data_IF_177329953218
#
_entry.id   IF_177329953218
#
_cell.length_a   1.000
_cell.length_b   1.000
_cell.length_c   1.000
_cell.angle_alpha   90.00
_cell.angle_beta   90.00
_cell.angle_gamma   90.00
#
_symmetry.space_group_name_H-M   'P 1'
#
loop_
_entity.id
_entity.type
_entity.pdbx_description
1 polymer ?
#
# COMPACT_ATOMS: atom_id res chain seq x y z
N UNK A 1 7.64 -7.18 18.28
CA UNK A 1 7.60 -5.59 18.61
C UNK A 1 7.24 -4.85 17.16
N UNK A 2 6.21 -3.74 16.83
CA UNK A 2 6.02 -3.02 15.68
C UNK A 2 7.38 -2.30 15.16
N UNK A 3 7.93 -1.83 13.97
CA UNK A 3 8.94 -1.54 13.83
C UNK A 3 8.69 -0.85 12.18
N UNK A 4 9.96 -0.13 12.09
CA UNK A 4 9.95 0.54 10.83
C UNK A 4 10.63 -0.26 9.62
N UNK A 5 10.59 -0.44 8.82
CA UNK A 5 10.84 -1.30 7.46
C UNK A 5 11.62 -0.60 6.33
N UNK A 6 12.69 -0.14 6.10
CA UNK A 6 13.94 0.92 5.39
C UNK A 6 13.00 0.58 3.94
N UNK A 7 12.73 1.46 3.49
CA UNK A 7 12.14 0.85 2.04
C UNK A 7 13.37 0.92 1.51
N UNK A 8 13.59 0.06 0.40
CA UNK A 8 15.09 -0.02 -0.37
C UNK A 8 14.91 0.92 -1.41
N UNK A 9 16.09 1.47 -2.06
CA UNK A 9 16.64 3.62 -2.43
C UNK A 9 15.63 2.98 -3.82
N UNK A 10 15.57 2.16 -4.69
CA UNK A 10 14.66 1.75 -5.78
C UNK A 10 13.30 2.58 -5.40
N UNK A 11 12.45 2.36 -4.24
CA UNK A 11 10.95 2.79 -3.97
C UNK A 11 11.31 4.14 -3.11
N UNK A 12 12.35 4.26 -2.25
CA UNK A 12 12.71 5.22 -1.10
C UNK A 12 12.58 6.38 -1.97
N UNK A 13 13.73 6.69 -3.44
CA UNK A 13 13.69 7.91 -4.29
C UNK A 13 12.54 8.57 -4.54
N UNK A 14 11.91 7.40 -5.30
CA UNK A 14 10.53 7.91 -6.01
C UNK A 14 9.43 8.24 -4.86
N UNK A 15 9.11 7.60 -3.67
CA UNK A 15 8.32 8.21 -2.63
C UNK A 15 8.65 9.32 -2.33
N UNK A 16 10.37 9.49 -2.28
CA UNK A 16 10.43 10.54 -1.61
C UNK A 16 10.42 12.03 -2.37
N UNK A 17 10.61 11.93 -3.97
CA UNK A 17 10.38 12.87 -4.80
C UNK A 17 8.94 13.44 -4.76
N UNK A 18 8.00 12.48 -5.64
CA UNK A 18 6.74 12.80 -4.90
C UNK A 18 6.34 13.39 -3.48
N UNK A 19 6.88 12.76 -2.09
CA UNK A 19 6.36 13.49 -1.32
C UNK A 19 6.70 14.89 -1.18
N UNK A 20 7.94 15.62 -1.53
CA UNK A 20 8.50 16.33 -1.51
C UNK A 20 7.88 17.52 -2.47
N UNK A 21 7.34 16.90 -3.46
CA UNK A 21 7.11 17.70 -4.84
C UNK A 21 5.70 17.90 -4.22
N UNK A 22 4.62 17.20 -3.29
CA UNK A 22 3.58 17.45 -2.68
C UNK A 22 3.44 18.51 -1.23
N UNK A 23 4.47 18.46 -0.82
CA UNK A 23 4.74 19.42 -0.02
C UNK A 23 5.21 20.58 -0.66
N UNK A 24 5.65 20.95 -1.35
CA UNK A 24 6.11 22.31 -2.53
C UNK A 24 4.36 22.62 -2.83
N UNK A 25 4.15 21.57 -3.18
CA UNK A 25 2.98 22.06 -3.73
C UNK A 25 1.81 22.61 -2.68
N UNK A 26 1.62 21.94 -1.80
CA UNK A 26 1.08 22.15 -0.51
C UNK A 26 0.86 23.32 -0.31
N UNK A 27 2.14 24.01 -0.01
CA UNK A 27 3.00 24.94 0.72
C UNK A 27 2.45 26.05 -0.56
N UNK A 28 2.69 25.82 -1.74
CA UNK A 28 2.30 27.51 -2.68
C UNK A 28 0.77 27.49 -2.65
N UNK A 29 -0.24 26.51 -2.30
CA UNK A 29 -1.61 26.82 -2.47
C UNK A 29 -2.26 27.50 -1.10
N UNK A 30 -1.62 27.02 0.23
CA UNK A 30 -1.61 27.76 1.38
C UNK A 30 -1.80 29.23 0.99
N UNK A 31 -0.32 29.74 0.80
CA UNK A 31 0.02 31.37 0.53
C UNK A 31 -1.13 31.78 -0.30
N UNK A 32 -1.65 31.29 -1.19
CA UNK A 32 -2.56 31.72 -2.70
C UNK A 32 -4.46 31.40 -2.20
N UNK A 33 -4.47 30.84 -1.09
CA UNK A 33 -5.81 30.60 -0.56
C UNK A 33 -7.02 29.90 -1.45
N UNK A 34 -7.86 29.06 -0.47
CA UNK A 34 -9.14 28.29 -1.56
C UNK A 34 -8.87 27.10 -2.21
N UNK A 35 -7.73 26.83 -2.54
CA UNK A 35 -7.72 25.57 -4.15
C UNK A 35 -7.39 24.30 -3.09
N UNK A 36 -8.09 23.50 -3.27
CA UNK A 36 -8.10 22.31 -2.16
C UNK A 36 -7.46 21.28 -3.39
N UNK A 37 -6.57 20.30 -2.87
CA UNK A 37 -5.94 19.51 -3.25
C UNK A 37 -6.78 18.29 -3.59
N UNK A 38 -7.05 17.70 -5.19
CA UNK A 38 -7.70 16.52 -4.87
C UNK A 38 -7.18 15.17 -4.16
N UNK A 39 -8.01 14.64 -3.67
CA UNK A 39 -7.23 13.45 -2.49
C UNK A 39 -6.81 12.57 -2.90
N UNK A 40 -7.06 11.93 -4.21
CA UNK A 40 -5.86 11.00 -5.12
C UNK A 40 -4.25 11.55 -5.34
N UNK A 41 -4.14 13.10 -5.20
CA UNK A 41 -3.12 13.36 -5.72
C UNK A 41 -2.20 12.92 -4.78
N UNK A 42 -2.44 12.13 -3.79
CA UNK A 42 -1.47 11.55 -2.94
C UNK A 42 -1.05 10.40 -2.91
N UNK A 43 -1.62 9.42 -4.39
CA UNK A 43 -1.14 8.52 -4.73
C UNK A 43 -0.71 9.00 -6.74
N UNK A 44 -0.56 10.05 -6.53
CA UNK A 44 -0.30 10.18 -8.05
C UNK A 44 1.15 10.15 -8.39
N UNK A 45 1.86 9.62 -9.38
CA UNK A 45 2.94 10.01 -10.04
C UNK A 45 3.82 11.15 -10.17
N UNK A 46 4.78 11.15 -10.26
CA UNK A 46 5.63 12.95 -10.70
C UNK A 46 4.45 13.67 -11.47
N UNK A 47 4.61 13.29 -12.48
CA UNK A 47 4.49 13.98 -13.76
C UNK A 47 2.75 13.98 -14.05
N UNK A 48 1.95 13.60 -12.91
CA UNK A 48 0.61 13.79 -12.68
C UNK A 48 0.30 15.08 -11.43
N UNK A 49 1.48 14.92 -10.51
CA UNK A 49 1.90 15.90 -9.29
C UNK A 49 2.09 17.13 -10.56
N UNK A 50 2.85 17.37 -10.88
CA UNK A 50 3.83 18.37 -11.83
C UNK A 50 2.44 18.83 -13.08
N UNK A 51 1.79 17.98 -13.88
CA UNK A 51 0.83 18.52 -14.73
C UNK A 51 -0.68 19.12 -13.53
N UNK A 52 -1.02 18.54 -12.56
CA UNK A 52 -1.58 19.24 -11.90
C UNK A 52 -1.10 21.07 -11.09
N UNK A 53 -0.33 21.17 -10.66
CA UNK A 53 0.69 22.24 -10.25
C UNK A 53 0.45 23.28 -11.88
N UNK A 54 0.75 22.30 -12.83
CA UNK A 54 0.83 23.48 -14.11
C UNK A 54 -0.87 24.28 -14.20
N UNK A 55 -1.51 23.40 -14.07
CA UNK A 55 -3.04 23.95 -14.46
C UNK A 55 -3.58 24.61 -13.39
N UNK A 56 -2.62 24.64 -11.84
CA UNK A 56 -3.37 25.16 -10.42
C UNK A 56 -2.54 26.35 -10.57
N UNK A 57 -1.49 26.52 -10.32
CA UNK A 57 -0.61 27.61 -9.86
C UNK A 57 -0.55 28.84 -10.55
N UNK A 58 -1.05 29.64 -10.67
CA UNK A 58 -0.28 31.16 -11.31
C UNK A 58 1.28 31.12 -11.64
N UNK A 59 1.31 31.87 -12.83
CA UNK A 59 2.88 31.84 -13.62
C UNK A 59 3.79 31.77 -13.01
N UNK A 60 3.55 32.95 -11.87
CA UNK A 60 4.74 33.12 -11.05
C UNK A 60 5.09 31.83 -9.69
N UNK A 61 3.86 31.02 -9.41
CA UNK A 61 4.15 30.01 -8.47
C UNK A 61 4.50 29.13 -9.30
N UNK A 62 3.75 28.38 -10.43
CA UNK A 62 4.14 27.76 -11.50
C UNK A 62 5.89 27.66 -12.18
N UNK A 63 6.43 28.81 -12.53
CA UNK A 63 7.92 28.90 -12.62
C UNK A 63 8.55 28.62 -11.24
N UNK A 64 8.22 28.76 -10.12
CA UNK A 64 8.92 28.07 -9.01
C UNK A 64 8.51 27.18 -8.55
N UNK A 65 7.37 26.44 -8.93
CA UNK A 65 7.49 25.14 -8.92
C UNK A 65 8.02 23.86 -9.56
N UNK A 66 8.15 24.27 -11.18
CA UNK A 66 8.62 23.88 -12.17
C UNK A 66 10.26 23.83 -11.75
N UNK A 67 11.08 25.14 -11.06
CA UNK A 67 12.56 24.36 -10.71
C UNK A 67 12.68 24.13 -9.68
N UNK A 68 12.12 24.30 -8.90
CA UNK A 68 11.61 23.25 -7.99
C UNK A 68 11.81 21.61 -8.36
N UNK A 69 10.94 21.14 -9.05
CA UNK A 69 11.00 20.05 -9.78
C UNK A 69 12.10 19.30 -10.83
N UNK A 70 12.36 20.31 -11.39
CA UNK A 70 13.87 20.57 -12.05
C UNK A 70 15.13 19.84 -10.93
N UNK A 71 15.15 20.70 -10.43
CA UNK A 71 15.96 20.57 -8.89
C UNK A 71 15.94 18.98 -8.14
N UNK A 72 14.65 18.66 -7.88
CA UNK A 72 15.19 17.64 -7.59
C UNK A 72 15.04 16.28 -8.41
N UNK A 73 14.39 16.37 -9.82
CA UNK A 73 14.89 15.41 -10.70
C UNK A 73 16.58 15.04 -10.80
N UNK A 74 16.73 16.38 -10.59
CA UNK A 74 19.05 15.96 -10.73
C UNK A 74 19.04 15.77 -9.34
N UNK A 75 18.79 15.93 -7.96
CA UNK A 75 18.97 15.66 -6.69
C UNK A 75 19.34 14.42 -6.67
N UNK A 76 17.97 13.90 -7.09
CA UNK A 76 17.24 12.22 -7.28
C UNK A 76 17.53 11.75 -8.19
N UNK A 77 18.98 10.81 -8.89
CA UNK A 77 18.32 10.60 -10.07
C UNK A 77 17.26 9.40 -9.97
N UNK A 78 16.97 9.13 -11.21
CA UNK A 78 15.80 8.02 -11.06
C UNK A 78 16.43 7.02 -12.00
N UNK A 79 17.99 6.70 -12.24
CA UNK A 79 18.67 5.96 -13.46
C UNK A 79 18.84 4.36 -12.08
N UNK A 80 18.02 3.43 -12.97
CA UNK A 80 18.49 1.88 -12.35
C UNK A 80 17.26 1.86 -11.44
N UNK A 81 16.07 2.42 -11.52
CA UNK A 81 15.25 2.26 -10.16
C UNK A 81 14.17 1.44 -10.77
N UNK A 82 14.28 1.01 -11.83
CA UNK A 82 13.50 -0.67 -12.09
C UNK A 82 13.87 -1.68 -11.71
N UNK A 83 12.93 -3.11 -11.41
CA UNK A 83 13.57 -4.52 -10.94
C UNK A 83 13.07 -5.05 -12.00
N UNK A 84 13.42 -6.08 -12.24
CA UNK A 84 13.24 -7.85 -13.17
C UNK A 84 11.74 -7.99 -12.73
N UNK A 85 10.37 -7.34 -13.85
CA UNK A 85 9.17 -8.15 -13.39
C UNK A 85 9.25 -9.70 -14.11
N UNK A 86 8.31 -10.54 -13.33
CA UNK A 86 8.04 -11.77 -13.81
C UNK A 86 7.20 -11.33 -15.18
N UNK A 87 7.33 -12.56 -15.54
CA UNK A 87 6.41 -12.69 -16.81
C UNK A 87 4.63 -12.62 -16.35
N UNK A 88 4.41 -12.13 -17.52
CA UNK A 88 2.72 -12.07 -17.40
C UNK A 88 2.00 -13.66 -16.80
N UNK A 89 1.15 -13.71 -16.02
CA UNK A 89 0.42 -14.87 -15.86
C UNK A 89 -0.98 -15.07 -17.09
N UNK A 90 -0.74 -15.62 -18.12
CA UNK A 90 -1.80 -16.02 -19.04
C UNK A 90 -1.70 -15.08 -20.79
N UNK A 91 -2.97 -14.84 -21.05
CA UNK A 91 -2.78 -14.08 -21.82
C UNK A 91 -3.98 -12.91 -21.68
N UNK A 92 -3.62 -11.89 -22.69
CA UNK A 92 -4.44 -10.88 -22.69
C UNK A 92 -6.19 -10.88 -23.89
N UNK A 93 -7.34 -10.72 -23.25
CA UNK A 93 -8.78 -11.12 -23.78
C UNK A 93 -9.64 -9.69 -23.19
N UNK A 94 -10.33 -9.60 -24.36
CA UNK A 94 -11.38 -8.66 -24.66
C UNK A 94 -12.04 -8.70 -23.12
N UNK A 95 -12.43 -9.39 -22.77
CA UNK A 95 -13.81 -9.74 -21.18
C UNK A 95 -12.71 -9.58 -20.16
N UNK A 96 -11.11 -9.39 -20.16
CA UNK A 96 -10.45 -8.85 -19.43
C UNK A 96 -10.70 -7.44 -18.57
N UNK A 97 -10.71 -7.65 -17.17
CA UNK A 97 -10.79 -6.14 -15.94
C UNK A 97 -9.60 -5.16 -16.81
N UNK A 98 -10.31 -3.87 -16.52
CA UNK A 98 -9.03 -2.74 -16.91
C UNK A 98 -7.51 -3.25 -16.15
N UNK A 99 -7.98 -3.16 -14.50
CA UNK A 99 -6.67 -3.14 -13.92
C UNK A 99 -5.84 -4.38 -14.04
N UNK A 100 -6.65 -5.72 -15.07
CA UNK A 100 -5.43 -6.90 -15.00
C UNK A 100 -4.92 -6.77 -16.43
N UNK A 101 -5.67 -6.00 -17.05
CA UNK A 101 -5.12 -5.78 -18.89
C UNK A 101 -3.57 -5.00 -18.47
N UNK A 102 -3.96 -3.79 -17.63
CA UNK A 102 -2.62 -3.05 -17.23
C UNK A 102 -1.70 -3.75 -16.66
N UNK A 103 -1.95 -4.65 -15.32
CA UNK A 103 -0.84 -5.19 -15.01
C UNK A 103 -0.42 -6.41 -15.93
N UNK A 104 -0.79 -7.07 -16.61
CA UNK A 104 -0.73 -7.68 -17.66
C UNK A 104 0.92 -6.73 -18.48
N UNK A 105 0.17 -5.60 -19.58
CA UNK A 105 0.55 -5.26 -20.29
C UNK A 105 2.45 -4.79 -19.45
N UNK A 106 2.19 -3.95 -18.02
CA UNK A 106 3.11 -4.07 -17.43
C UNK A 106 3.91 -4.66 -17.22
N UNK A 107 3.81 -6.20 -17.08
CA UNK A 107 4.85 -6.88 -16.53
C UNK A 107 4.88 -7.43 -18.27
N UNK A 108 4.50 -7.89 -19.10
CA UNK A 108 4.83 -8.12 -20.65
C UNK A 108 6.22 -6.76 -21.18
N UNK A 109 6.57 -5.92 -19.84
CA UNK A 109 7.76 -4.96 -20.40
C UNK A 109 9.05 -5.43 -19.64
N UNK A 110 8.71 -6.53 -18.91
CA UNK A 110 10.03 -7.03 -17.87
C UNK A 110 11.09 -6.20 -16.86
N UNK A 111 10.45 -5.02 -16.98
CA UNK A 111 10.90 -4.00 -16.18
C UNK A 111 10.07 -3.30 -15.95
N UNK A 112 10.35 -2.88 -14.11
CA UNK A 112 9.39 -1.44 -13.84
C UNK A 112 9.35 -1.26 -12.59
N UNK A 113 8.92 0.23 -12.25
CA UNK A 113 8.93 0.68 -10.91
C UNK A 113 7.72 -0.04 -9.73
N UNK A 114 7.94 -0.74 -8.90
CA UNK A 114 7.11 -1.83 -7.96
C UNK A 114 6.33 -0.62 -7.55
N UNK A 115 6.18 0.49 -7.16
CA UNK A 115 5.75 1.62 -6.05
C UNK A 115 4.47 2.19 -7.43
N UNK A 116 5.34 2.64 -8.22
CA UNK A 116 4.16 3.54 -9.76
C UNK A 116 3.62 2.51 -9.53
N UNK A 117 3.65 0.95 -10.20
CA UNK A 117 2.77 0.44 -10.68
C UNK A 117 1.93 -0.14 -10.08
N UNK A 118 2.18 -0.14 -8.95
CA UNK A 118 0.98 -0.59 -7.87
C UNK A 118 0.01 0.72 -7.61
N UNK A 119 0.51 1.79 -7.56
CA UNK A 119 -0.57 3.16 -7.64
C UNK A 119 -1.52 3.06 -8.81
N UNK A 120 -0.84 3.17 -9.80
CA UNK A 120 -1.42 2.75 -11.19
C UNK A 120 -2.40 2.08 -11.42
N UNK A 121 -2.23 0.68 -10.50
CA UNK A 121 -3.78 0.08 -11.05
C UNK A 121 -4.83 0.56 -9.61
N UNK A 122 -4.64 1.16 -8.95
CA UNK A 122 -5.67 1.81 -7.90
C UNK A 122 -7.10 2.26 -8.12
N UNK A 123 -7.26 3.18 -8.92
CA UNK A 123 -8.11 3.67 -9.81
C UNK A 123 -9.19 2.81 -10.34
N UNK A 124 -8.36 1.67 -10.76
CA UNK A 124 -8.86 0.43 -11.66
C UNK A 124 -9.65 -0.38 -11.00
N UNK A 125 -9.19 -0.99 -9.49
CA UNK A 125 -9.98 -1.86 -8.69
C UNK A 125 -11.24 -2.02 -8.48
N UNK A 126 -11.96 -2.84 -8.28
CA UNK A 126 -13.07 -2.62 -7.79
C UNK A 126 -12.92 -3.10 -5.81
N UNK A 127 -12.74 -2.12 -5.54
CA UNK A 127 -13.20 -1.70 -4.41
C UNK A 127 -14.04 -2.00 -3.48
N UNK A 128 -14.68 -2.61 -2.27
CA UNK A 128 -15.57 -3.25 -1.95
C UNK A 128 -15.32 -2.72 -0.80
N UNK A 129 -16.87 -1.92 -0.27
CA UNK A 129 -16.65 -1.65 1.20
C UNK A 129 -16.50 -2.47 2.22
N UNK A 130 -15.59 -1.99 3.21
CA UNK A 130 -15.28 -2.87 4.27
C UNK A 130 -16.73 -3.55 5.33
N UNK A 131 -16.57 -4.63 5.57
CA UNK A 131 -17.90 -5.15 6.15
C UNK A 131 -17.81 -5.44 7.30
N UNK A 132 -16.08 -5.09 7.86
CA UNK A 132 -16.00 -5.44 9.23
C UNK A 132 -16.49 -4.43 10.32
N UNK A 133 -17.09 -4.89 11.25
CA UNK A 133 -17.67 -3.95 12.21
C UNK A 133 -16.59 -2.92 12.87
N UNK A 134 -15.28 -3.25 12.74
CA UNK A 134 -14.58 -2.16 12.84
C UNK A 134 -13.90 -1.57 12.03
N UNK A 135 -14.24 -1.72 10.57
CA UNK A 135 -13.89 -0.86 9.45
C UNK A 135 -14.57 -0.22 8.96
N UNK A 136 -14.09 0.88 8.44
CA UNK A 136 -15.04 1.71 7.65
C UNK A 136 -14.06 2.26 6.32
N UNK A 137 -14.12 2.32 4.87
CA UNK A 137 -14.04 2.57 3.74
C UNK A 137 -14.02 1.52 3.03
N UNK A 138 -12.87 1.39 1.54
CA UNK A 138 -12.50 0.31 0.91
C UNK A 138 -11.58 -0.41 1.03
N UNK A 139 -12.10 -1.50 0.92
CA UNK A 139 -10.98 -2.61 0.44
C UNK A 139 -11.13 -3.85 -0.38
N UNK A 140 -9.91 -4.64 -0.69
CA UNK A 140 -10.10 -5.23 -2.08
C UNK A 140 -8.59 -6.28 -1.58
N UNK A 141 -9.49 -7.79 -1.13
CA UNK A 141 -8.69 -8.73 -0.74
C UNK A 141 -7.98 -9.64 -1.60
N UNK A 142 -6.93 -10.02 -1.75
CA UNK A 142 -6.59 -10.84 -2.00
C UNK A 142 -5.88 -12.40 -1.37
N UNK A 143 -5.36 -13.56 -2.74
CA UNK A 143 -4.60 -14.72 -1.92
C UNK A 143 -5.77 -15.41 -1.17
N UNK A 144 -5.03 -15.70 0.00
CA UNK A 144 -6.04 -16.89 0.64
C UNK A 144 -6.66 -16.44 1.70
N UNK A 145 -7.75 -16.96 1.90
CA UNK A 145 -8.62 -16.53 3.50
C UNK A 145 -8.72 -17.82 3.91
N UNK A 146 -8.92 -17.78 5.36
CA UNK A 146 -9.74 -18.81 6.51
C UNK A 146 -10.50 -18.46 7.25
N UNK A 147 -11.57 -19.18 7.14
CA UNK A 147 -12.50 -18.64 7.94
C UNK A 147 -13.43 -20.49 8.77
N UNK A 148 -13.31 -20.42 10.03
CA UNK A 148 -13.89 -21.16 10.30
C UNK A 148 -13.25 -22.73 9.99
N UNK A 149 -11.88 -22.92 9.90
CA UNK A 149 -11.16 -24.28 9.31
C UNK A 149 -11.53 -24.38 7.80
N UNK A 150 -12.35 -23.45 6.87
CA UNK A 150 -12.57 -23.38 5.42
C UNK A 150 -11.23 -22.48 4.67
N UNK A 151 -10.68 -23.64 4.40
CA UNK A 151 -9.83 -22.91 3.06
C UNK A 151 -9.87 -22.38 1.89
N UNK A 152 -9.85 -21.33 1.12
CA UNK A 152 -9.78 -20.76 0.05
C UNK A 152 -9.58 -19.60 -0.51
N UNK A 153 -10.12 -18.76 -1.80
CA UNK A 153 -9.46 -17.82 -2.21
C UNK A 153 -10.18 -16.52 -2.03
N UNK A 154 -10.02 -15.48 -2.17
CA UNK A 154 -10.77 -14.32 -2.08
C UNK A 154 -11.10 -14.23 -3.65
N UNK A 155 -12.18 -13.78 -3.71
CA UNK A 155 -12.66 -13.77 -5.12
C UNK A 155 -11.75 -13.14 -6.16
N UNK A 156 -11.06 -11.93 -5.74
CA UNK A 156 -10.20 -10.99 -7.01
C UNK A 156 -9.14 -11.62 -6.94
N UNK A 157 -8.62 -13.10 -6.20
CA UNK A 157 -7.05 -14.00 -6.10
C UNK A 157 -7.02 -14.21 -7.81
N UNK A 158 -8.29 -15.14 -8.39
CA UNK A 158 -8.23 -15.92 -9.42
C UNK A 158 -8.56 -14.60 -10.81
N UNK A 159 -9.62 -13.34 -10.56
CA UNK A 159 -9.61 -12.89 -11.51
C UNK A 159 -8.57 -12.22 -11.81
N UNK A 160 -8.04 -11.38 -10.93
CA UNK A 160 -6.74 -10.76 -11.17
C UNK A 160 -5.28 -11.30 -10.77
N UNK A 161 -4.84 -12.63 -11.37
CA UNK A 161 -3.49 -12.81 -11.06
C UNK A 161 -2.20 -12.02 -11.21
N UNK A 162 -2.31 -11.24 -12.51
CA UNK A 162 -1.12 -10.31 -12.61
C UNK A 162 -1.39 -9.05 -11.73
N UNK A 163 -2.62 -8.50 -11.60
CA UNK A 163 -2.55 -7.24 -9.69
C UNK A 163 -1.64 -8.18 -8.66
N UNK A 164 -2.18 -9.47 -8.51
CA UNK A 164 -1.23 -10.37 -7.59
C UNK A 164 0.07 -10.00 -7.73
N UNK A 165 0.51 -10.45 -9.13
CA UNK A 165 1.98 -10.69 -9.22
C UNK A 165 2.65 -9.37 -8.92
N UNK A 166 2.21 -7.85 -9.65
CA UNK A 166 2.64 -6.57 -9.25
C UNK A 166 2.51 -6.36 -8.05
N UNK A 167 1.41 -6.44 -7.22
CA UNK A 167 1.40 -6.16 -5.94
C UNK A 167 2.56 -6.73 -4.47
N UNK A 168 2.70 -8.03 -5.09
CA UNK A 168 3.47 -8.73 -4.05
C UNK A 168 4.68 -8.77 -4.70
N UNK A 169 5.41 -8.40 -6.05
CA UNK A 169 6.75 -7.87 -6.21
C UNK A 169 7.04 -6.82 -5.50
N UNK A 170 5.85 -5.46 -5.19
CA UNK A 170 6.32 -4.67 -4.43
C UNK A 170 6.13 -5.48 -3.01
N UNK A 171 6.07 -6.16 -2.62
CA UNK A 171 6.12 -6.86 -1.02
C UNK A 171 7.25 -7.49 -1.02
N UNK A 172 8.09 -8.27 -1.88
CA UNK A 172 9.30 -8.95 -2.17
C UNK A 172 10.63 -7.61 -2.42
N UNK A 173 10.01 -6.46 -2.95
CA UNK A 173 11.14 -5.27 -3.33
C UNK A 173 11.41 -4.63 -1.76
N UNK A 174 9.73 -4.29 -0.29
CA UNK A 174 9.93 -3.87 0.37
C UNK A 174 10.63 -4.93 1.28
N UNK A 175 10.01 -5.56 1.26
CA UNK A 175 10.92 -7.08 2.38
C UNK A 175 10.93 -8.41 2.13
N UNK A 176 12.20 -8.72 1.13
CA UNK A 176 12.28 -9.90 0.64
C UNK A 176 12.45 -11.04 1.94
N UNK A 177 12.28 -11.11 3.01
CA UNK A 177 11.94 -11.69 3.65
C UNK A 177 10.68 -11.99 4.31
N UNK A 178 9.87 -11.70 4.00
CA UNK A 178 8.56 -11.49 4.56
C UNK A 178 8.10 -12.74 3.95
N UNK A 179 7.16 -13.53 5.08
CA UNK A 179 5.93 -14.64 5.11
C UNK A 179 4.34 -14.33 4.88
N UNK A 180 3.49 -14.58 3.52
CA UNK A 180 2.60 -14.04 3.20
C UNK A 180 1.97 -14.76 2.03
N UNK A 181 0.83 -14.70 2.71
CA UNK A 181 -0.67 -15.55 1.38
C UNK A 181 -1.18 -15.00 0.93
N UNK A 182 -1.56 -13.65 1.71
CA UNK A 182 -2.99 -12.59 1.82
C UNK A 182 -1.76 -11.02 1.82
N UNK A 183 -3.24 -10.45 0.68
CA UNK A 183 -2.91 -9.35 0.63
C UNK A 183 -4.43 -8.56 1.13
N UNK A 184 -4.33 -7.07 1.87
CA UNK A 184 -5.57 -6.26 1.80
C UNK A 184 -4.60 -4.80 1.75
N UNK A 185 -5.72 -4.67 0.15
CA UNK A 185 -5.25 -3.03 -0.35
C UNK A 185 -6.35 -2.23 0.72
N UNK A 186 -6.29 -1.36 1.25
CA UNK A 186 -7.33 -0.48 1.74
C UNK A 186 -7.14 1.15 1.10
N UNK A 187 -7.95 1.49 1.20
CA UNK A 187 -8.26 3.32 0.49
C UNK A 187 -9.39 3.41 1.68
N UNK A 188 -8.97 4.61 1.95
CA UNK A 188 -9.46 5.65 3.12
C UNK A 188 -10.43 4.50 3.85
N UNK A 189 -9.38 3.30 4.39
CA UNK A 189 -9.97 2.25 5.46
C UNK A 189 -9.49 3.16 6.82
N UNK A 190 -10.24 3.33 7.72
CA UNK A 190 -10.13 3.28 9.23
C UNK A 190 -10.92 2.17 10.05
N UNK A 191 -9.40 2.01 10.64
CA UNK A 191 -9.96 0.49 11.80
C UNK A 191 -10.02 1.15 13.11
N UNK A 192 -10.63 0.76 13.72
CA UNK A 192 -10.88 1.05 15.50
C UNK A 192 -9.77 0.14 15.94
N UNK A 193 -9.98 0.44 17.04
CA UNK A 193 -8.91 -0.90 18.10
C UNK A 193 -9.40 -2.20 17.85
N UNK A 194 -8.37 -3.39 17.26
CA UNK A 194 -8.79 -4.91 16.92
C UNK A 194 -7.17 -5.47 17.11
N UNK A 195 -7.43 -6.60 17.34
CA UNK A 195 -6.66 -7.72 17.16
C UNK A 195 -6.82 -8.97 15.89
N UNK A 196 -6.28 -9.22 14.73
CA UNK A 196 -6.30 -10.42 13.74
C UNK A 196 -5.96 -11.58 14.50
N UNK A 197 -6.84 -11.59 15.44
CA UNK A 197 -6.60 -13.46 16.26
C UNK A 197 -6.18 -14.20 15.25
N UNK A 198 -7.10 -14.52 13.82
CA UNK A 198 -6.96 -15.17 13.23
C UNK A 198 -5.96 -15.35 12.01
N UNK A 199 -5.09 -14.37 12.13
CA UNK A 199 -3.47 -14.66 11.48
C UNK A 199 -2.89 -15.48 12.02
N UNK A 200 -1.24 -15.87 11.57
CA UNK A 200 -0.62 -16.68 11.71
C UNK A 200 0.30 -15.77 12.33
N UNK A 201 1.40 -16.56 13.18
CA UNK A 201 2.14 -15.85 14.55
C UNK A 201 3.09 -15.18 13.41
N UNK A 202 3.22 -15.47 12.00
CA UNK A 202 3.66 -13.93 11.71
C UNK A 202 3.54 -12.67 11.65
N UNK A 203 3.99 -11.36 11.72
CA UNK A 203 3.60 -10.24 11.52
C UNK A 203 3.37 -9.50 10.11
N UNK A 204 2.19 -8.60 10.60
CA UNK A 204 1.75 -8.18 9.19
C UNK A 204 3.15 -7.35 8.53
N UNK A 205 3.02 -7.15 7.27
CA UNK A 205 3.43 -5.67 6.60
C UNK A 205 2.81 -5.25 6.29
N UNK A 206 2.55 -3.27 6.72
CA UNK A 206 2.15 -2.86 5.58
C UNK A 206 2.89 -2.30 4.90
N UNK A 207 2.46 -1.30 4.27
CA UNK A 207 3.13 -0.61 3.20
C UNK A 207 2.37 0.68 2.90
N UNK A 208 2.62 2.02 3.19
CA UNK A 208 1.52 3.28 2.76
C UNK A 208 1.79 3.21 1.58
N UNK A 209 0.79 3.77 0.59
CA UNK A 209 1.23 3.85 -0.56
C UNK A 209 0.89 5.45 -1.18
N UNK A 210 0.16 6.12 -0.40
CA UNK A 210 -0.02 8.07 -0.13
C UNK A 210 0.70 8.56 0.33
N UNK A 211 0.98 9.89 0.26
CA UNK A 211 1.56 10.85 0.47
C UNK A 211 0.45 11.46 1.33
N UNK A 212 -0.42 10.95 2.25
CA UNK A 212 -1.28 11.47 3.56
C UNK A 212 -0.77 12.16 4.29
N UNK A 213 -1.06 13.03 5.21
CA UNK A 213 -0.65 13.77 6.61
C UNK A 213 -1.48 12.86 7.79
N UNK A 214 -0.82 12.75 8.77
CA UNK A 214 -1.03 12.08 9.42
C UNK A 214 -1.67 10.61 9.36
N UNK A 215 -2.56 10.17 10.10
CA UNK A 215 -3.33 8.77 9.31
C UNK A 215 -2.11 7.50 10.23
N UNK A 216 -1.49 7.70 11.06
CA UNK A 216 -0.42 6.57 11.68
C UNK A 216 -1.19 5.16 11.88
N UNK A 217 -0.30 4.55 11.97
CA UNK A 217 -0.82 3.02 12.69
C UNK A 217 -0.35 3.18 14.03
N UNK A 218 -1.63 3.10 15.11
CA UNK A 218 -1.09 2.66 16.73
C UNK A 218 -0.99 1.28 16.93
N UNK A 219 -0.33 1.04 17.80
CA UNK A 219 0.46 -0.70 17.72
C UNK A 219 0.51 -0.26 19.71
N UNK A 220 -0.07 -1.00 19.95
CA UNK A 220 0.02 -1.51 21.81
C UNK A 220 1.09 -1.41 22.16
N UNK A 221 1.94 -0.95 23.12
CA UNK A 221 3.02 -1.37 23.76
C UNK A 221 3.05 -0.86 24.90
N UNK A 222 3.41 -1.41 26.04
CA UNK A 222 3.15 -1.30 27.52
C UNK A 222 4.36 -0.04 27.63
N UNK A 223 5.14 0.61 26.95
CA UNK A 223 5.66 1.62 27.73
C UNK A 223 5.28 2.78 26.20
N UNK A 224 4.05 2.69 25.85
CA UNK A 224 3.81 3.51 24.66
C UNK A 224 3.47 5.41 25.12
N UNK A 225 3.34 6.05 24.41
CA UNK A 225 3.33 7.33 24.67
C UNK A 225 1.79 8.12 23.94
N UNK A 226 0.95 7.42 23.79
CA UNK A 226 -0.27 7.00 22.74
C UNK A 226 -1.09 6.22 23.49
N UNK A 227 -2.22 6.67 23.62
CA UNK A 227 -3.25 6.00 24.30
C UNK A 227 -4.79 5.71 23.01
N UNK A 228 -5.12 4.37 23.00
CA UNK A 228 -6.12 4.20 22.14
C UNK A 228 -7.20 3.48 24.01
N UNK A 229 -8.31 3.50 23.45
CA UNK A 229 -9.69 2.92 24.34
C UNK A 229 -9.86 1.68 23.46
N UNK A 230 -9.63 0.71 24.29
CA UNK A 230 -9.55 -0.83 23.23
C UNK A 230 -10.43 -1.73 24.01
N UNK A 231 -11.38 -2.23 23.85
CA UNK A 231 -12.74 -2.75 24.80
C UNK A 231 -13.03 -1.97 26.03
N UNK A 232 -13.26 -1.09 26.36
CA UNK A 232 -13.41 -0.23 27.59
C UNK A 232 -11.97 0.33 28.15
N UNK A 233 -11.14 -0.20 28.15
CA UNK A 233 -9.21 -0.13 28.85
C UNK A 233 -8.53 0.65 27.73
N UNK A 234 -8.21 1.60 28.30
CA UNK A 234 -7.07 2.55 27.84
C UNK A 234 -5.99 2.07 27.77
N UNK A 235 -5.28 1.92 26.33
CA UNK A 235 -3.88 1.22 26.46
C UNK A 235 -2.85 2.19 26.25
N UNK A 236 -1.68 1.84 26.44
CA UNK A 236 -0.77 2.82 25.55
C UNK A 236 -0.26 1.77 24.36
N UNK A 237 0.69 2.51 23.69
CA UNK A 237 1.06 2.45 22.90
C UNK A 237 1.99 3.25 21.74
N UNK A 238 2.45 3.19 20.47
CA UNK A 238 3.27 3.84 19.47
C UNK A 238 2.49 4.23 18.41
N UNK A 239 2.74 5.35 17.70
CA UNK A 239 2.45 5.80 16.14
C UNK A 239 3.26 5.44 15.80
N UNK A 240 2.76 4.65 14.45
CA UNK A 240 3.94 4.69 13.10
C UNK A 240 3.76 5.49 12.24
N UNK A 241 4.35 6.34 11.45
CA UNK A 241 4.25 7.15 10.34
C UNK A 241 3.53 5.82 9.13
N UNK A 242 2.72 6.00 8.20
CA UNK A 242 2.16 5.02 7.39
C UNK A 242 2.52 5.79 6.17
N UNK A 243 2.53 6.90 6.35
CA UNK A 243 2.93 7.76 4.43
C UNK A 243 4.08 7.58 3.69
N UNK A 244 4.39 6.69 3.11
CA UNK A 244 5.22 6.69 2.17
C UNK A 244 6.20 5.69 3.10
N UNK A 245 5.71 4.73 3.57
CA UNK A 245 6.33 4.14 4.73
C UNK A 245 6.01 2.72 4.96
N UNK A 246 7.23 1.70 5.49
CA UNK A 246 6.68 0.36 5.71
C UNK A 246 7.20 0.05 7.35
N UNK A 247 6.08 -0.71 7.60
CA UNK A 247 5.86 -1.15 9.03
C UNK A 247 5.69 -2.98 9.25
N UNK A 248 6.58 -3.43 9.65
CA UNK A 248 6.41 -4.53 10.49
C UNK A 248 5.91 -4.69 11.80
N UNK A 249 4.60 -5.42 12.12
CA UNK A 249 3.64 -5.10 13.39
C UNK A 249 3.23 -6.87 13.69
N UNK A 250 3.03 -7.31 15.34
CA UNK A 250 2.79 -8.09 15.50
C UNK A 250 1.25 -8.16 15.40
N UNK A 251 0.22 -7.76 14.43
CA UNK A 251 -1.70 -7.59 14.53
C UNK A 251 -2.26 -9.09 15.11
N UNK A 252 -1.43 -9.41 15.26
CA UNK A 252 -2.10 -11.04 15.72
C UNK A 252 -2.15 -10.62 17.38
N UNK A 253 -1.12 -10.81 18.31
CA UNK A 253 -1.09 -10.63 19.37
C UNK A 253 -1.93 -9.17 20.28
N UNK A 254 -1.20 -8.05 19.43
CA UNK A 254 -1.05 -6.50 19.81
C UNK A 254 -2.29 -5.82 18.85
N UNK A 255 -3.06 -5.29 20.05
CA UNK A 255 -3.99 -4.19 19.43
C UNK A 255 -3.56 -3.28 18.39
N UNK A 256 -4.08 -2.78 17.92
CA UNK A 256 -3.36 -1.78 16.29
C UNK A 256 -4.91 -0.95 16.37
N UNK A 257 -4.98 -0.11 15.45
CA UNK A 257 -6.30 1.09 15.01
C UNK A 257 -5.28 2.01 14.00
N UNK A 258 -6.04 2.73 13.08
CA UNK A 258 -5.91 3.48 12.08
C UNK A 258 -6.04 4.96 12.85
N UNK A 259 -5.12 5.58 13.20
CA UNK A 259 -5.08 6.89 14.06
C UNK A 259 -6.10 8.19 12.34
N UNK A 260 -6.72 9.18 12.62
CA UNK A 260 -7.20 9.78 11.85
C UNK A 260 -6.43 10.40 11.13
N UNK A 261 -6.91 10.83 10.16
CA UNK A 261 -5.79 11.22 8.42
C UNK A 261 -6.42 12.74 8.28
N UNK A 262 -5.45 13.63 7.69
CA UNK A 262 -5.90 14.55 6.27
C UNK A 262 -5.09 14.67 5.35
N UNK A 263 -5.23 15.44 4.64
CA UNK A 263 -3.85 15.74 3.45
C UNK A 263 -4.61 15.24 2.04
N UNK A 264 -5.35 14.10 2.34
CA UNK A 264 -5.49 13.24 0.96
C UNK A 264 -6.15 11.94 1.32
N UNK A 265 -6.26 11.05 0.11
CA UNK A 265 -6.43 9.97 0.35
C UNK A 265 -5.51 8.76 1.05
N UNK A 266 -6.19 8.31 1.94
CA UNK A 266 -4.64 6.93 3.05
C UNK A 266 -5.09 5.74 1.83
N UNK A 267 -3.77 5.31 1.32
CA UNK A 267 -3.83 3.97 0.96
C UNK A 267 -2.93 3.23 1.20
N UNK A 268 -2.89 1.72 1.93
CA UNK A 268 -2.48 1.05 2.03
C UNK A 268 -2.02 -0.54 1.64
N UNK A 269 -1.21 -0.95 1.55
CA UNK A 269 -0.97 -2.26 1.23
C UNK A 269 -0.81 -3.33 2.11
N UNK A 270 -1.32 -4.10 3.04
CA UNK A 270 -0.86 -4.80 4.33
C UNK A 270 -0.67 -6.69 3.60
N UNK A 271 0.25 -6.72 3.80
CA UNK A 271 0.71 -8.66 3.57
C UNK A 271 0.81 -9.12 4.84
N UNK A 272 0.04 -10.37 4.98
CA UNK A 272 -0.39 -11.19 5.97
C UNK A 272 -0.41 -12.61 5.90
N UNK A 273 -0.38 -13.33 6.74
CA UNK A 273 -0.92 -14.82 6.30
C UNK A 273 -1.58 -15.41 7.32
N UNK A 274 -2.94 -15.80 7.31
CA UNK A 274 -4.46 -16.33 7.65
C UNK A 274 -3.54 -17.13 8.80
N UNK A 275 -4.15 -17.80 9.67
CA UNK A 275 -3.86 -18.84 10.43
C UNK A 275 -3.76 -20.00 9.82
N UNK A 276 -3.34 -20.88 10.86
CA UNK A 276 -3.89 -22.60 10.11
C UNK A 276 -3.03 -22.81 8.89
N UNK A 277 -2.47 -22.19 8.24
CA UNK A 277 -1.56 -22.20 6.86
C UNK A 277 -1.27 -24.11 6.69
N UNK A 278 -0.99 -24.35 7.36
CA UNK A 278 -0.39 -26.05 7.44
C UNK A 278 -1.00 -26.38 7.13
N UNK A 279 -2.63 -26.45 6.57
CA UNK A 279 -3.60 -27.13 6.52
C UNK A 279 -4.09 -27.23 5.34
N UNK A 280 -3.58 -25.94 4.66
CA UNK A 280 -4.38 -25.59 3.17
C UNK A 280 -3.34 -27.09 2.20
N UNK A 281 -3.94 -26.89 1.13
CA UNK A 281 -3.82 -27.99 0.51
C UNK A 281 -2.65 -27.71 -0.84
N UNK A 282 -1.62 -28.43 -0.88
CA UNK A 282 -0.11 -28.31 -1.75
C UNK A 282 -0.60 -27.54 -3.12
N UNK A 283 -1.81 -27.88 -3.62
CA UNK A 283 -1.84 -27.23 -4.95
C UNK A 283 -2.42 -25.69 -5.10
N UNK A 284 -2.84 -25.26 -3.68
CA UNK A 284 -3.57 -23.91 -3.46
C UNK A 284 -2.03 -23.31 -2.94
N UNK A 285 -1.33 -23.72 -2.12
CA UNK A 285 0.28 -23.06 -1.99
C UNK A 285 0.74 -23.28 -3.34
N UNK A 286 0.72 -23.74 -4.21
CA UNK A 286 1.66 -23.45 -5.47
C UNK A 286 1.04 -22.24 -6.16
N UNK A 287 -0.51 -22.66 -6.32
CA UNK A 287 -1.11 -21.61 -7.00
C UNK A 287 -0.69 -20.24 -6.54
N UNK A 288 -0.52 -19.83 -5.40
CA UNK A 288 -0.23 -18.67 -4.60
C UNK A 288 1.28 -18.19 -4.88
N UNK A 289 1.89 -19.17 -4.88
CA UNK A 289 3.39 -19.01 -4.87
C UNK A 289 3.75 -18.80 -6.99
N UNK A 290 3.05 -18.94 -7.57
CA UNK A 290 2.89 -18.88 -8.59
C UNK A 290 2.67 -17.46 -9.14
N UNK A 291 1.66 -16.69 -8.16
CA UNK A 291 0.99 -15.50 -8.52
C UNK A 291 2.20 -14.56 -7.30
N UNK A 292 3.12 -15.10 -6.96
CA UNK A 292 4.18 -14.10 -6.46
C UNK A 292 3.89 -14.19 -5.11
N UNK A 293 3.16 -14.87 -4.28
CA UNK A 293 2.95 -15.16 -2.39
C UNK A 293 4.57 -15.91 -2.39
N UNK A 294 4.37 -15.56 -1.14
CA UNK A 294 5.49 -16.33 -0.40
C UNK A 294 5.11 -16.80 0.91
N UNK A 295 4.14 -17.83 1.23
CA UNK A 295 3.67 -18.36 2.33
C UNK A 295 4.61 -19.05 2.98
N UNK A 296 3.99 -18.56 4.82
CA UNK A 296 4.95 -19.33 5.80
C UNK A 296 5.07 -20.76 5.23
N UNK A 297 6.78 -21.05 5.62
CA UNK A 297 6.36 -23.15 5.55
C UNK A 297 5.18 -23.56 6.28
N UNK A 298 4.89 -24.45 5.91
CA UNK A 298 4.18 -26.03 6.62
C UNK A 298 4.83 -26.51 6.87
#
# INVERSE_FOLDING_TARGET
MAQHVVLPPILHQVALEERLLLTQLRQLLEDWTSHIIPPSLTTSPRNDIVAFACQRLPESLKSRFLTYADTLATALPMEGLCVSLPPPYGCVHSSMHDAEALAWHALNTYSGQPWTLARLLLPLLPLEPDERAHGTGLTLNLGLYVKGGIHGYYKYTKLFPNVCRVLNMLIMAVYPGHKWSALTLGVDNRTLPHKDRWNSDHDSLLVGLSHHLEGGLWVERENGKHFEECDDDLRPGDVWETAGHAILFPGRTHWHSTLPWTGGNRVVLIAYAPGHIATVQSHQIAHLVDLGFVPPAV
#
